data_IF_003040682925
#
_entry.id   IF_003040682925
#
_cell.length_a   1.000
_cell.length_b   1.000
_cell.length_c   1.000
_cell.angle_alpha   90.00
_cell.angle_beta   90.00
_cell.angle_gamma   90.00
#
_symmetry.space_group_name_H-M   'P 1'
#
loop_
_entity.id
_entity.type
_entity.pdbx_description
1 polymer ?
#
# COMPACT_ATOMS: atom_id res chain seq x y z
N UNK A 1 16.17 -2.35 -14.85
CA UNK A 1 15.47 -3.34 -15.44
C UNK A 1 15.02 -3.02 -16.60
N UNK A 2 15.33 -3.79 -17.83
CA UNK A 2 15.34 -3.11 -19.05
C UNK A 2 13.50 -3.61 -19.37
N UNK A 3 12.78 -3.35 -20.94
CA UNK A 3 11.37 -3.73 -21.45
C UNK A 3 10.70 -5.07 -21.47
N UNK A 4 11.74 -5.72 -21.26
CA UNK A 4 11.86 -7.42 -21.37
C UNK A 4 11.66 -8.19 -20.02
N UNK A 5 11.74 -7.33 -19.03
CA UNK A 5 11.74 -7.66 -17.32
C UNK A 5 10.55 -7.46 -16.41
N UNK A 6 9.71 -8.07 -15.57
CA UNK A 6 8.70 -7.94 -14.92
C UNK A 6 8.94 -8.68 -13.79
N UNK A 7 8.44 -8.06 -12.76
CA UNK A 7 9.00 -8.75 -11.48
C UNK A 7 6.83 -8.91 -10.85
N UNK A 8 7.10 -9.57 -10.47
CA UNK A 8 5.65 -10.16 -9.79
C UNK A 8 5.96 -10.17 -8.70
N UNK A 9 4.76 -10.16 -7.38
CA UNK A 9 5.34 -10.17 -6.38
C UNK A 9 3.77 -10.54 -5.49
N UNK A 10 3.36 -11.49 -4.64
CA UNK A 10 2.04 -11.78 -4.10
C UNK A 10 2.59 -12.55 -3.23
N UNK A 11 1.43 -12.75 -2.15
CA UNK A 11 1.23 -13.31 -1.04
C UNK A 11 0.59 -14.82 -1.21
N UNK A 12 1.31 -15.36 0.23
CA UNK A 12 0.86 -17.13 -0.08
C UNK A 12 1.04 -17.11 1.74
N UNK A 13 0.28 -18.46 2.07
CA UNK A 13 0.59 -19.28 3.28
C UNK A 13 2.39 -19.19 3.80
N UNK A 14 2.88 -19.23 5.31
CA UNK A 14 4.59 -20.05 5.08
C UNK A 14 4.36 -21.34 4.73
N UNK A 15 3.97 -22.04 4.42
CA UNK A 15 4.00 -23.24 3.96
C UNK A 15 3.86 -23.58 2.37
N UNK A 16 3.17 -22.51 2.16
CA UNK A 16 2.87 -22.71 0.21
C UNK A 16 4.38 -22.20 -0.10
N UNK A 17 4.60 -21.09 0.51
CA UNK A 17 5.75 -19.88 0.47
C UNK A 17 7.02 -21.12 0.21
N UNK A 18 7.31 -22.01 1.56
CA UNK A 18 8.58 -22.62 1.30
C UNK A 18 8.56 -23.71 0.22
N UNK A 19 7.35 -24.29 0.26
CA UNK A 19 6.88 -25.14 -1.19
C UNK A 19 7.32 -24.62 -2.47
N UNK A 20 7.25 -23.46 -3.05
CA UNK A 20 7.28 -22.21 -3.63
C UNK A 20 9.34 -22.17 -4.48
N UNK A 21 9.74 -22.16 -3.08
CA UNK A 21 10.78 -21.81 -2.55
C UNK A 21 11.89 -23.36 -3.24
N UNK A 22 11.35 -24.21 -3.06
CA UNK A 22 11.91 -25.63 -3.39
C UNK A 22 11.47 -26.19 -4.40
N UNK A 23 10.64 -25.65 -5.29
CA UNK A 23 10.72 -26.34 -6.62
C UNK A 23 11.27 -26.37 -7.60
N UNK A 24 11.60 -26.92 -8.97
CA UNK A 24 12.38 -26.38 -10.21
C UNK A 24 12.04 -25.14 -10.64
N UNK A 25 12.42 -24.68 -11.37
CA UNK A 25 12.16 -23.66 -11.94
C UNK A 25 11.27 -24.00 -12.88
N UNK A 26 11.34 -24.95 -13.99
CA UNK A 26 10.14 -25.37 -14.36
C UNK A 26 9.00 -25.59 -14.38
N UNK A 27 9.01 -26.59 -13.00
CA UNK A 27 7.31 -26.23 -12.23
C UNK A 27 6.99 -24.95 -12.31
N UNK A 28 7.61 -24.00 -11.50
CA UNK A 28 7.70 -23.13 -11.41
C UNK A 28 7.27 -22.26 -12.10
N UNK A 29 7.45 -21.92 -13.43
CA UNK A 29 7.61 -21.56 -14.83
C UNK A 29 5.85 -21.81 -14.98
N UNK A 30 5.59 -23.20 -15.21
CA UNK A 30 4.24 -23.79 -15.26
C UNK A 30 2.98 -23.20 -14.69
N UNK A 31 3.25 -23.29 -13.22
CA UNK A 31 2.29 -22.85 -12.25
C UNK A 31 1.92 -21.04 -12.72
N UNK A 32 3.28 -20.92 -12.65
CA UNK A 32 2.70 -19.06 -12.71
C UNK A 32 2.04 -18.88 -14.20
N UNK A 33 2.67 -19.51 -15.26
CA UNK A 33 1.86 -19.55 -16.55
C UNK A 33 0.23 -19.76 -16.39
N UNK A 34 -0.13 -20.99 -15.47
CA UNK A 34 -1.44 -21.59 -15.23
C UNK A 34 -2.24 -20.65 -14.30
N UNK A 35 -1.62 -19.88 -13.41
CA UNK A 35 -2.44 -19.09 -12.65
C UNK A 35 -2.68 -17.45 -13.46
N UNK A 36 -1.54 -17.28 -14.52
CA UNK A 36 -1.65 -15.87 -15.48
C UNK A 36 -3.22 -16.63 -16.27
N UNK A 37 -3.36 -17.43 -16.88
CA UNK A 37 -4.28 -17.64 -17.94
C UNK A 37 -5.61 -18.05 -17.25
N UNK A 38 -5.60 -18.65 -15.76
CA UNK A 38 -6.65 -19.00 -15.48
C UNK A 38 -7.05 -18.94 -14.02
N UNK A 39 -6.19 -18.12 -13.45
CA UNK A 39 -6.17 -17.74 -12.11
C UNK A 39 -7.12 -16.71 -11.71
N UNK A 40 -7.94 -15.46 -12.87
CA UNK A 40 -8.41 -14.48 -12.67
C UNK A 40 -10.42 -14.63 -13.10
N UNK A 41 -10.52 -15.83 -13.06
CA UNK A 41 -12.22 -16.17 -13.16
C UNK A 41 -12.05 -16.33 -14.70
N UNK A 42 -13.64 -16.69 -15.08
CA UNK A 42 -13.87 -16.87 -16.11
C UNK A 42 -13.74 -14.86 -16.76
N UNK A 43 -12.82 -15.42 -18.43
CA UNK A 43 -12.77 -14.12 -19.06
C UNK A 43 -14.50 -13.49 -19.45
N UNK A 44 -14.45 -12.03 -19.39
CA UNK A 44 -15.30 -11.30 -19.16
C UNK A 44 -15.70 -11.57 -20.80
N UNK A 45 -16.55 -12.47 -21.27
CA UNK A 45 -17.10 -12.28 -22.40
C UNK A 45 -18.08 -11.12 -22.62
N UNK A 46 -18.00 -10.09 -23.45
CA UNK A 46 -18.46 -9.19 -24.02
C UNK A 46 -20.05 -9.01 -24.15
N UNK A 47 -21.14 -9.59 -22.75
CA UNK A 47 -21.98 -9.59 -22.84
C UNK A 47 -22.73 -8.36 -21.89
N UNK A 48 -22.97 -7.61 -22.55
CA UNK A 48 -23.54 -5.52 -22.71
C UNK A 48 -24.40 -5.55 -21.27
N UNK A 49 -24.06 -5.77 -19.97
CA UNK A 49 -24.49 -5.05 -18.92
C UNK A 49 -23.52 -4.39 -17.70
N UNK A 50 -24.08 -3.15 -17.23
CA UNK A 50 -22.98 -2.03 -17.07
C UNK A 50 -22.58 -2.40 -15.86
N UNK A 51 -21.43 -1.66 -15.71
CA UNK A 51 -20.79 -1.62 -14.33
C UNK A 51 -19.54 -0.74 -14.52
N UNK A 52 -19.77 0.28 -15.15
CA UNK A 52 -18.46 0.92 -16.03
C UNK A 52 -17.68 2.32 -14.57
N UNK A 53 -18.20 2.18 -13.76
CA UNK A 53 -17.73 3.24 -12.85
C UNK A 53 -17.25 3.08 -11.36
N UNK A 54 -16.55 2.28 -11.35
CA UNK A 54 -16.13 1.99 -9.71
C UNK A 54 -14.62 2.43 -9.47
N UNK A 55 -14.15 2.69 -10.58
CA UNK A 55 -12.20 3.13 -10.11
C UNK A 55 -12.29 4.88 -10.53
N UNK A 56 -13.19 5.85 -10.95
CA UNK A 56 -13.01 6.80 -11.62
C UNK A 56 -12.24 8.10 -11.26
N UNK A 57 -12.24 8.14 -9.57
CA UNK A 57 -12.00 8.86 -8.59
C UNK A 57 -9.89 9.14 -8.73
N UNK A 58 -9.32 7.88 -9.73
CA UNK A 58 -7.66 7.74 -9.30
C UNK A 58 -7.40 8.97 -10.28
N UNK A 59 -8.42 8.88 -11.84
CA UNK A 59 -7.67 9.91 -12.68
C UNK A 59 -8.47 10.97 -12.98
N UNK A 60 -7.56 12.21 -12.46
CA UNK A 60 -7.53 13.04 -13.15
C UNK A 60 -5.81 13.31 -13.39
N UNK A 61 -5.43 13.24 -14.29
CA UNK A 61 -4.95 13.73 -15.37
C UNK A 61 -4.19 12.71 -16.12
N UNK A 62 -5.57 11.81 -17.43
CA UNK A 62 -4.76 10.98 -18.34
C UNK A 62 -5.35 10.94 -19.49
N UNK A 63 -5.46 11.27 -20.48
CA UNK A 63 -5.80 11.26 -21.40
C UNK A 63 -6.75 10.24 -22.00
N UNK A 64 -7.59 10.92 -22.32
CA UNK A 64 -8.81 9.66 -23.55
C UNK A 64 -7.74 8.84 -24.31
N UNK A 65 -7.58 7.66 -24.40
CA UNK A 65 -7.39 6.46 -25.52
C UNK A 65 -7.75 5.29 -25.11
N UNK A 66 -9.21 4.96 -25.59
CA UNK A 66 -9.64 3.96 -26.86
C UNK A 66 -9.27 2.58 -26.47
N UNK A 67 -10.34 1.73 -26.36
CA UNK A 67 -9.83 0.32 -26.60
C UNK A 67 -9.07 -0.50 -25.79
N UNK A 68 -9.58 -0.92 -24.29
CA UNK A 68 -9.12 -1.76 -23.26
C UNK A 68 -9.57 -3.19 -24.36
N UNK A 69 -8.70 -3.44 -25.14
CA UNK A 69 -8.33 -4.80 -25.56
C UNK A 69 -7.74 -4.93 -23.88
N UNK A 70 -8.31 -6.53 -23.49
CA UNK A 70 -7.84 -7.51 -22.55
C UNK A 70 -6.85 -8.24 -23.38
N UNK A 71 -4.97 -7.52 -23.20
CA UNK A 71 -4.30 -8.05 -23.66
C UNK A 71 -3.90 -9.20 -22.65
N UNK A 72 -3.62 -10.20 -23.51
CA UNK A 72 -3.00 -11.45 -22.94
C UNK A 72 -2.09 -11.68 -22.25
N UNK A 73 -1.80 -11.54 -20.82
CA UNK A 73 -0.79 -11.70 -20.02
C UNK A 73 0.10 -12.29 -20.90
N UNK A 74 2.00 -12.09 -20.98
CA UNK A 74 2.69 -12.25 -21.66
C UNK A 74 3.75 -13.63 -20.74
N UNK A 75 3.74 -14.46 -21.60
CA UNK A 75 3.92 -16.31 -21.24
C UNK A 75 5.34 -15.75 -20.78
N UNK A 76 5.64 -16.36 -18.98
CA UNK A 76 6.53 -16.15 -18.43
C UNK A 76 7.65 -17.42 -19.11
N UNK A 77 8.93 -16.91 -19.84
CA UNK A 77 9.60 -17.80 -20.28
C UNK A 77 10.65 -18.14 -19.39
N UNK A 78 11.53 -17.40 -18.39
CA UNK A 78 12.56 -17.64 -17.93
C UNK A 78 12.36 -16.55 -16.43
N UNK A 79 13.26 -16.96 -15.22
CA UNK A 79 13.62 -16.76 -14.28
C UNK A 79 14.67 -16.00 -14.24
N UNK A 80 14.78 -14.49 -14.17
CA UNK A 80 16.05 -13.51 -14.21
C UNK A 80 16.58 -13.58 -12.97
N UNK A 81 16.01 -13.81 -11.61
CA UNK A 81 16.57 -14.17 -10.70
C UNK A 81 16.15 -15.05 -9.88
N UNK A 82 16.36 -15.40 -8.60
CA UNK A 82 16.42 -16.30 -7.22
C UNK A 82 14.85 -16.04 -7.11
N UNK A 83 14.39 -17.08 -6.92
CA UNK A 83 12.83 -17.23 -5.99
C UNK A 83 13.27 -16.20 -4.59
N UNK A 84 12.68 -15.37 -4.13
CA UNK A 84 12.67 -14.79 -2.58
C UNK A 84 11.31 -14.30 -1.93
N UNK A 85 11.75 -14.79 -0.67
CA UNK A 85 10.38 -14.76 0.31
C UNK A 85 10.75 -14.09 1.48
N UNK A 86 9.81 -13.57 1.56
CA UNK A 86 10.23 -12.22 2.87
C UNK A 86 9.26 -12.76 3.43
N UNK A 87 9.40 -12.71 4.82
CA UNK A 87 8.17 -12.85 5.83
C UNK A 87 7.66 -11.32 6.12
N UNK A 88 6.26 -11.56 6.45
CA UNK A 88 4.94 -10.57 6.47
C UNK A 88 5.31 -9.84 7.73
N UNK A 89 5.71 -8.72 7.74
CA UNK A 89 5.74 -8.32 9.55
C UNK A 89 5.13 -6.79 9.36
N UNK A 90 4.48 -6.67 10.16
CA UNK A 90 3.91 -5.33 10.71
C UNK A 90 4.08 -5.17 12.11
N UNK A 91 5.06 -3.95 12.58
CA UNK A 91 6.05 -3.67 13.47
C UNK A 91 6.20 -2.32 13.52
N UNK A 92 5.58 -1.91 14.59
CA UNK A 92 6.27 -0.45 15.52
C UNK A 92 6.88 -0.53 16.39
N UNK A 93 7.70 0.64 16.81
CA UNK A 93 8.55 1.13 17.60
C UNK A 93 7.37 1.65 19.07
N UNK A 94 7.23 1.36 19.87
CA UNK A 94 6.88 2.12 20.80
C UNK A 94 6.84 3.78 20.57
N UNK A 95 8.36 3.80 21.02
CA UNK A 95 8.57 5.26 20.81
C UNK A 95 9.69 5.37 19.64
N UNK A 96 10.05 6.47 18.85
CA UNK A 96 10.68 7.06 17.86
C UNK A 96 11.96 7.75 18.29
N UNK A 97 11.74 8.58 19.34
CA UNK A 97 12.20 8.72 19.08
C UNK A 97 13.28 9.24 21.15
N UNK A 98 14.24 9.48 21.48
CA UNK A 98 15.30 9.42 22.37
C UNK A 98 15.62 10.25 22.85
N UNK A 99 16.67 10.61 23.97
CA UNK A 99 17.90 11.65 23.94
C UNK A 99 18.90 11.36 22.72
N UNK A 100 18.93 12.28 22.27
CA UNK A 100 20.00 11.97 21.11
C UNK A 100 20.14 10.99 20.22
N UNK A 101 18.71 10.14 20.19
CA UNK A 101 18.85 8.88 19.22
C UNK A 101 17.62 9.27 18.54
N UNK A 102 17.25 8.54 17.34
CA UNK A 102 15.84 8.80 16.58
C UNK A 102 15.99 7.53 15.84
N UNK A 103 14.74 7.23 15.70
CA UNK A 103 14.87 5.48 14.73
C UNK A 103 13.69 6.14 13.49
N UNK A 104 14.04 5.72 12.11
CA UNK A 104 13.45 6.47 11.09
C UNK A 104 13.42 5.07 10.12
N UNK A 105 11.96 4.98 9.17
CA UNK A 105 12.05 3.60 7.95
C UNK A 105 11.43 2.62 8.70
N UNK A 106 12.19 1.56 8.34
CA UNK A 106 12.12 -0.31 9.00
C UNK A 106 12.48 0.28 10.58
N UNK A 107 13.66 1.05 10.64
CA UNK A 107 13.85 0.35 12.25
C UNK A 107 12.63 1.28 13.42
N UNK A 108 12.29 2.40 12.73
CA UNK A 108 10.50 2.51 13.42
C UNK A 108 9.49 1.73 12.93
N UNK A 109 9.22 1.55 11.72
CA UNK A 109 7.67 0.69 11.20
C UNK A 109 8.30 0.06 10.56
N UNK A 110 7.69 -1.21 10.61
CA UNK A 110 7.82 -2.42 9.15
C UNK A 110 6.57 -2.43 8.71
N UNK A 111 5.90 -1.91 7.62
CA UNK A 111 4.83 -2.04 7.00
C UNK A 111 4.78 -3.43 6.35
N UNK A 112 3.38 -4.33 6.00
CA UNK A 112 3.55 -5.42 4.94
C UNK A 112 3.96 -4.86 3.43
N UNK A 113 4.57 -5.44 2.80
CA UNK A 113 5.57 -5.35 1.53
C UNK A 113 4.64 -5.38 0.40
N UNK A 114 2.83 -5.62 0.50
CA UNK A 114 1.68 -5.84 -0.45
C UNK A 114 1.85 -4.17 -0.81
N UNK A 115 2.47 -3.32 -0.47
CA UNK A 115 2.00 -2.09 -0.54
C UNK A 115 3.30 -1.45 -1.21
N UNK A 116 4.46 -1.83 -1.36
CA UNK A 116 6.11 -1.11 -1.75
C UNK A 116 6.14 0.41 -0.81
N UNK A 117 5.33 0.32 -0.20
CA UNK A 117 5.42 1.95 0.42
C UNK A 117 6.35 2.16 1.38
N UNK A 118 6.79 0.95 2.15
CA UNK A 118 8.15 1.27 2.87
C UNK A 118 9.00 2.10 2.98
N UNK A 119 9.38 2.18 1.32
CA UNK A 119 10.70 3.16 1.08
C UNK A 119 9.91 4.77 1.37
N UNK A 120 8.83 4.77 0.67
CA UNK A 120 8.29 6.05 0.55
C UNK A 120 8.07 6.59 1.93
N UNK A 121 7.73 5.69 3.04
CA UNK A 121 7.46 6.07 4.47
C UNK A 121 8.65 6.76 4.92
N UNK A 122 9.81 5.80 4.62
CA UNK A 122 11.19 5.99 5.22
C UNK A 122 11.78 7.47 4.84
N UNK A 123 11.20 8.11 3.49
CA UNK A 123 11.77 8.94 2.93
C UNK A 123 10.84 10.11 3.37
N UNK A 124 9.68 10.00 4.12
CA UNK A 124 8.95 10.82 4.84
C UNK A 124 9.56 11.15 6.10
N UNK A 125 9.75 9.76 6.96
CA UNK A 125 10.71 10.65 7.87
C UNK A 125 11.34 10.91 7.97
N UNK A 126 12.67 10.78 6.76
CA UNK A 126 13.89 11.43 6.77
C UNK A 126 13.56 13.04 6.58
N UNK A 127 12.40 13.42 5.85
CA UNK A 127 11.90 14.89 5.48
C UNK A 127 11.56 15.62 6.84
N UNK A 128 10.84 14.76 7.48
CA UNK A 128 10.20 15.46 8.70
C UNK A 128 11.50 15.95 9.67
N UNK A 129 12.29 14.82 9.89
CA UNK A 129 13.68 14.97 10.58
C UNK A 129 14.24 15.76 10.47
N UNK A 130 14.33 16.20 8.63
CA UNK A 130 15.47 17.04 8.85
C UNK A 130 14.89 18.45 9.14
N UNK A 131 13.32 18.78 8.57
CA UNK A 131 12.61 19.64 9.05
C UNK A 131 13.07 20.45 10.30
N UNK A 132 12.58 18.93 11.48
CA UNK A 132 12.36 19.62 12.85
C UNK A 132 14.07 19.83 13.51
N UNK A 133 15.11 18.96 12.67
CA UNK A 133 16.34 19.80 13.13
C UNK A 133 16.73 21.18 12.90
N UNK A 134 16.15 21.35 11.44
CA UNK A 134 16.60 22.76 10.81
C UNK A 134 15.69 23.70 11.35
N UNK A 135 14.32 23.57 11.97
CA UNK A 135 14.23 24.24 12.86
C UNK A 135 14.70 24.62 14.42
N UNK A 136 15.16 23.51 14.87
CA UNK A 136 15.49 23.55 16.36
C UNK A 136 17.11 24.58 15.98
N UNK A 137 17.46 24.28 14.88
CA UNK A 137 19.13 24.64 14.63
C UNK A 137 19.05 26.14 14.60
N UNK A 138 17.64 26.70 14.18
CA UNK A 138 17.47 28.24 13.76
C UNK A 138 16.67 28.53 15.16
N UNK A 139 16.48 28.14 15.88
CA UNK A 139 16.16 28.51 17.31
C UNK A 139 17.29 28.39 18.48
N UNK A 140 18.18 27.82 18.12
CA UNK A 140 19.54 27.70 18.81
C UNK A 140 19.20 26.67 19.80
N UNK A 141 18.47 25.50 19.69
CA UNK A 141 17.95 24.20 20.89
C UNK A 141 19.03 23.19 20.29
N UNK A 142 19.51 22.25 21.00
CA UNK A 142 20.33 21.07 20.84
C UNK A 142 19.48 20.34 20.22
N UNK A 143 20.16 19.61 19.05
CA UNK A 143 19.48 18.84 17.76
C UNK A 143 18.79 17.32 18.31
N UNK A 144 19.94 17.25 19.51
CA UNK A 144 19.70 15.79 20.82
C UNK A 144 18.57 16.00 21.62
N UNK A 145 17.81 17.22 21.69
CA UNK A 145 17.14 17.27 22.66
C UNK A 145 15.78 16.43 22.31
N UNK A 146 15.05 16.15 23.47
CA UNK A 146 13.80 15.09 23.70
C UNK A 146 12.59 16.13 22.96
N UNK A 147 12.86 17.02 23.65
CA UNK A 147 11.26 17.95 23.00
C UNK A 147 11.51 18.24 21.93
N UNK A 148 12.63 18.58 20.96
CA UNK A 148 12.53 18.71 19.65
C UNK A 148 11.98 17.75 19.13
N UNK A 149 12.75 16.31 18.91
CA UNK A 149 12.69 15.25 18.99
C UNK A 149 11.50 14.56 18.77
N UNK A 150 10.71 14.64 19.33
CA UNK A 150 9.20 14.71 20.05
C UNK A 150 8.40 15.57 18.98
N UNK A 151 8.86 16.21 18.41
CA UNK A 151 7.46 16.76 17.12
C UNK A 151 7.76 15.80 15.79
N UNK A 152 9.12 15.41 16.00
CA UNK A 152 9.33 13.97 15.07
C UNK A 152 8.14 13.19 15.01
N UNK A 153 8.33 12.45 16.00
CA UNK A 153 7.95 11.07 16.67
C UNK A 153 6.50 11.42 16.37
N UNK A 154 5.80 12.16 17.31
CA UNK A 154 4.41 13.20 17.24
C UNK A 154 3.75 12.94 15.54
N UNK A 155 4.62 13.97 14.45
CA UNK A 155 4.15 13.60 13.28
C UNK A 155 4.05 12.37 13.11
N UNK A 156 5.32 11.55 12.71
CA UNK A 156 5.64 10.48 12.45
C UNK A 156 5.05 8.99 12.41
N UNK A 157 4.69 8.84 13.87
CA UNK A 157 4.15 7.96 14.38
C UNK A 157 2.64 8.32 14.15
N UNK A 158 1.82 8.94 14.14
CA UNK A 158 0.28 8.75 13.87
C UNK A 158 0.08 8.89 12.59
N UNK A 159 1.21 9.42 11.46
CA UNK A 159 0.94 9.04 10.15
C UNK A 159 1.21 7.69 9.79
N UNK A 160 1.99 6.86 10.88
CA UNK A 160 3.01 5.71 10.09
C UNK A 160 1.61 4.71 10.44
N UNK A 161 1.01 4.81 12.56
CA UNK A 161 0.06 3.92 12.89
C UNK A 161 -1.33 4.34 11.95
N UNK A 162 -1.44 5.21 11.43
CA UNK A 162 -2.84 5.37 10.70
C UNK A 162 -2.88 4.15 8.80
N UNK A 163 -1.47 4.48 8.44
CA UNK A 163 -1.05 3.65 7.47
C UNK A 163 -1.36 2.58 7.33
N UNK A 164 -0.43 1.62 9.13
CA UNK A 164 -0.63 0.21 9.41
C UNK A 164 -1.95 -0.05 9.53
N UNK A 165 -2.89 0.57 10.28
CA UNK A 165 -4.44 0.20 10.42
C UNK A 165 -5.12 -0.24 8.91
N UNK A 166 -4.74 1.00 7.74
CA UNK A 166 -5.13 1.26 6.61
C UNK A 166 -5.23 -0.33 6.21
N UNK A 167 -3.50 -0.92 5.99
CA UNK A 167 -3.31 -1.94 5.05
C UNK A 167 -3.70 -3.46 6.28
N UNK A 168 -3.49 -3.20 7.34
CA UNK A 168 -4.21 -4.32 8.26
C UNK A 168 -5.97 -4.54 7.76
N UNK A 169 -6.45 -3.17 7.78
CA UNK A 169 -7.88 -3.50 7.09
C UNK A 169 -7.34 -3.97 5.98
N UNK A 170 -7.59 -3.98 5.26
CA UNK A 170 -7.14 -4.24 3.22
C UNK A 170 -6.95 -5.49 3.35
N UNK A 171 -5.71 -6.07 4.18
CA UNK A 171 -4.93 -7.25 4.35
C UNK A 171 -6.84 -8.60 4.68
N UNK A 172 -6.65 -8.08 6.05
CA UNK A 172 -8.31 -8.86 6.78
C UNK A 172 -9.56 -8.43 5.46
N UNK A 173 -9.20 -7.90 4.55
CA UNK A 173 -10.92 -7.64 3.47
C UNK A 173 -10.41 -8.94 2.97
N UNK A 174 -9.40 -8.87 2.21
CA UNK A 174 -8.89 -9.98 1.43
C UNK A 174 -8.45 -11.15 1.83
N UNK A 175 -8.18 -11.39 3.35
CA UNK A 175 -8.29 -12.71 3.67
C UNK A 175 -9.44 -13.44 4.05
N UNK A 176 -10.46 -12.57 4.21
CA UNK A 176 -11.76 -13.06 4.34
C UNK A 176 -12.72 -14.19 3.38
N UNK A 177 -12.81 -14.67 2.76
CA UNK A 177 -13.66 -15.13 2.07
C UNK A 177 -14.58 -15.66 2.72
N UNK A 178 -15.56 -14.63 3.59
CA UNK A 178 -17.24 -14.73 3.24
C UNK A 178 -17.63 -14.15 2.15
N UNK A 179 -18.14 -15.37 1.76
CA UNK A 179 -19.41 -15.04 0.51
C UNK A 179 -20.59 -14.11 0.74
N UNK A 180 -20.81 -13.30 2.03
CA UNK A 180 -21.92 -12.22 1.86
C UNK A 180 -21.37 -10.86 1.37
N UNK A 181 -19.90 -10.85 1.48
CA UNK A 181 -19.03 -9.61 1.13
C UNK A 181 -19.36 -8.36 -0.29
N UNK A 182 -20.00 -9.10 -1.17
CA UNK A 182 -20.31 -9.19 -2.22
C UNK A 182 -21.96 -7.88 -2.12
N UNK A 183 -22.51 -8.13 -1.30
CA UNK A 183 -23.62 -7.61 -0.70
C UNK A 183 -22.99 -6.01 0.31
N UNK A 184 -21.82 -5.97 1.22
CA UNK A 184 -21.15 -5.27 1.87
C UNK A 184 -20.44 -4.12 0.85
N UNK A 185 -19.85 -4.97 -0.08
CA UNK A 185 -19.18 -4.12 -1.56
C UNK A 185 -20.28 -2.95 -2.30
N UNK A 186 -21.38 -3.86 -2.58
CA UNK A 186 -22.38 -3.23 -3.21
C UNK A 186 -23.53 -1.94 -2.33
N UNK A 187 -23.28 -2.08 -0.87
CA UNK A 187 -23.95 -1.30 -0.31
C UNK A 187 -22.95 -0.19 -0.20
N UNK A 188 -21.36 -0.73 0.16
CA UNK A 188 -20.62 0.67 0.37
C UNK A 188 -20.22 1.30 -0.84
N UNK A 189 -20.61 0.99 -2.22
CA UNK A 189 -20.45 1.36 -3.41
C UNK A 189 -21.54 2.59 -3.50
N UNK A 190 -23.16 2.17 -3.16
CA UNK A 190 -24.25 2.64 -3.13
C UNK A 190 -24.15 4.04 -1.93
N UNK A 191 -23.68 3.47 -0.67
CA UNK A 191 -23.69 4.74 0.15
C UNK A 191 -22.15 5.72 -0.22
N UNK A 192 -21.38 5.58 -0.94
CA UNK A 192 -20.19 6.58 -1.27
C UNK A 192 -20.88 7.45 -2.46
N UNK A 193 -22.38 6.49 -3.48
CA UNK A 193 -22.87 7.93 -4.06
C UNK A 193 -23.63 8.40 -3.50
N UNK A 194 -24.09 8.38 -2.52
CA UNK A 194 -25.36 8.98 -1.26
C UNK A 194 -24.99 10.18 -0.58
N UNK A 195 -23.63 10.15 -0.50
CA UNK A 195 -22.99 11.63 0.73
C UNK A 195 -21.52 12.18 -0.14
N UNK A 196 -22.02 13.49 -1.07
CA UNK A 196 -21.86 14.12 -1.33
C UNK A 196 -21.14 15.56 -0.68
N UNK A 197 -21.42 15.30 0.65
CA UNK A 197 -20.67 16.16 1.45
C UNK A 197 -19.54 15.73 1.94
N UNK A 198 -18.88 14.33 2.37
CA UNK A 198 -17.92 13.14 2.54
C UNK A 198 -16.55 13.35 1.22
N UNK A 199 -17.06 13.11 0.11
CA UNK A 199 -15.94 13.96 -0.77
C UNK A 199 -15.85 14.92 -0.57
N UNK A 200 -16.45 15.62 -0.47
CA UNK A 200 -15.99 17.49 0.00
C UNK A 200 -14.78 17.38 1.26
N UNK A 201 -15.31 16.66 2.02
CA UNK A 201 -14.22 16.37 3.59
C UNK A 201 -12.87 16.36 2.90
N UNK A 202 -13.07 15.17 2.36
CA UNK A 202 -11.75 14.69 2.07
C UNK A 202 -11.08 14.85 0.84
N UNK A 203 -11.51 15.72 0.18
CA UNK A 203 -10.64 16.40 -1.01
C UNK A 203 -10.35 17.95 0.08
N UNK A 204 -10.91 18.60 0.81
CA UNK A 204 -9.94 19.44 1.62
C UNK A 204 -9.26 19.05 2.61
N UNK A 205 -9.32 17.56 3.01
CA UNK A 205 -8.12 17.54 4.41
C UNK A 205 -7.08 16.44 3.56
N UNK A 206 -7.50 16.42 1.77
CA UNK A 206 -6.37 15.99 1.45
C UNK A 206 -5.51 17.02 0.81
N UNK A 207 -5.84 18.29 0.57
CA UNK A 207 -5.14 19.59 -0.09
C UNK A 207 -4.78 19.76 1.41
N UNK A 208 -5.04 20.00 2.39
CA UNK A 208 -4.30 20.49 3.56
C UNK A 208 -4.85 21.52 4.58
N UNK A 209 -5.91 22.09 4.24
CA UNK A 209 -6.40 23.28 4.50
C UNK A 209 -6.98 23.17 6.26
N UNK A 210 -7.87 22.56 6.50
CA UNK A 210 -8.05 22.36 7.61
C UNK A 210 -8.26 21.01 8.87
N UNK A 211 -8.03 21.11 10.23
CA UNK A 211 -8.29 20.30 11.17
C UNK A 211 -10.03 19.98 10.93
N UNK A 212 -9.68 18.39 11.59
CA UNK A 212 -11.16 17.90 12.10
C UNK A 212 -12.15 18.82 12.83
N UNK A 213 -13.31 18.56 12.85
CA UNK A 213 -14.34 18.84 13.15
C UNK A 213 -14.96 17.92 14.62
N UNK A 214 -14.48 17.23 14.60
CA UNK A 214 -14.82 15.82 16.10
C UNK A 214 -13.89 16.11 16.81
N UNK A 215 -14.22 16.13 18.06
CA UNK A 215 -13.86 15.98 19.09
C UNK A 215 -12.92 17.35 19.34
N UNK A 216 -13.57 18.11 20.51
CA UNK A 216 -13.49 18.74 21.81
C UNK A 216 -12.39 18.18 22.54
#
# INVERSE_FOLDING_TARGET
MGDKFSNIVWTMSPAESNNRKSITVEDFLKDVNSALDDGYGPRPTSSFFGTRDMFSWFKKDATLSANEFVEIPPKVVRLASEKMVFPLSLRHACSYSSKRVVLIGDAAHTVHPLAGQGVNLGFRDAFSLSRVIAEGIALGSDIGEVNLLRKYEAERKQANIMMMAVLDGFQKAYSCDFGPFNFLRAAAFQGANSISPLKKSIISYASGEHKLPIFL
#
